data_IF_979028326940
#
_entry.id   IF_979028326940
#
_cell.length_a   1.000
_cell.length_b   1.000
_cell.length_c   1.000
_cell.angle_alpha   90.00
_cell.angle_beta   90.00
_cell.angle_gamma   90.00
#
_symmetry.space_group_name_H-M   'P 1'
#
loop_
_entity.id
_entity.type
_entity.pdbx_description
1 polymer ?
#
# COMPACT_ATOMS: atom_id res chain seq x y z
N UNK A 1 4.80 33.42 -17.51
CA UNK A 1 3.53 32.80 -17.41
C UNK A 1 4.26 31.20 -16.83
N UNK A 2 3.45 30.85 -15.20
CA UNK A 2 4.81 30.24 -14.73
C UNK A 2 3.23 28.39 -14.31
N UNK A 3 3.58 27.91 -15.18
CA UNK A 3 3.14 26.67 -15.60
C UNK A 3 2.50 26.25 -14.18
N UNK A 4 1.48 25.96 -13.60
CA UNK A 4 1.14 25.16 -12.29
C UNK A 4 1.77 23.87 -11.77
N UNK A 5 2.28 23.21 -13.49
CA UNK A 5 2.76 21.92 -13.22
C UNK A 5 5.02 22.02 -14.02
N UNK A 6 5.16 22.66 -13.67
CA UNK A 6 6.61 23.53 -14.12
C UNK A 6 7.57 22.67 -12.77
N UNK A 7 8.47 21.87 -13.59
CA UNK A 7 9.27 20.53 -12.95
C UNK A 7 8.58 19.37 -13.09
N UNK A 8 7.38 19.37 -12.98
CA UNK A 8 6.74 17.42 -12.71
C UNK A 8 7.79 16.63 -13.47
N UNK A 9 7.11 17.13 -14.90
CA UNK A 9 7.83 16.07 -15.95
C UNK A 9 8.90 15.84 -15.93
N UNK A 10 10.32 16.97 -15.36
CA UNK A 10 11.44 16.96 -14.99
C UNK A 10 11.50 16.14 -14.06
N UNK A 11 10.94 16.01 -13.13
CA UNK A 11 11.18 14.94 -11.52
C UNK A 11 10.81 13.78 -12.23
N UNK A 12 9.85 13.58 -13.04
CA UNK A 12 9.28 12.35 -13.45
C UNK A 12 10.60 11.77 -14.32
N UNK A 13 11.04 12.29 -15.18
CA UNK A 13 11.90 11.64 -16.46
C UNK A 13 13.25 11.56 -15.57
N UNK A 14 14.01 12.21 -14.80
CA UNK A 14 15.10 11.91 -13.53
C UNK A 14 14.84 11.22 -13.01
N UNK A 15 13.72 10.78 -11.88
CA UNK A 15 13.28 9.58 -11.61
C UNK A 15 12.81 8.62 -12.08
N UNK A 16 12.82 8.40 -13.14
CA UNK A 16 12.79 7.51 -14.03
C UNK A 16 13.99 6.93 -14.51
N UNK A 17 14.97 7.80 -14.64
CA UNK A 17 15.81 7.54 -15.90
C UNK A 17 17.00 6.83 -14.47
N UNK A 18 16.68 7.28 -13.17
CA UNK A 18 18.12 7.24 -12.10
C UNK A 18 17.22 5.34 -11.34
N UNK A 19 16.52 5.65 -11.18
CA UNK A 19 15.89 4.76 -10.61
C UNK A 19 15.29 3.35 -11.62
N UNK A 20 15.41 3.78 -12.80
CA UNK A 20 14.62 2.94 -13.74
C UNK A 20 13.13 2.52 -13.58
N UNK A 21 12.70 3.03 -13.21
CA UNK A 21 11.28 2.89 -12.84
C UNK A 21 10.13 2.52 -14.20
N UNK A 22 9.32 1.78 -14.41
CA UNK A 22 8.41 1.72 -15.88
C UNK A 22 7.42 2.68 -15.75
N UNK A 23 6.73 2.76 -14.76
CA UNK A 23 5.93 3.94 -14.29
C UNK A 23 5.97 4.83 -13.55
N UNK A 24 5.81 6.27 -13.42
CA UNK A 24 6.38 7.23 -12.52
C UNK A 24 5.09 8.15 -12.67
N UNK A 25 5.02 9.05 -11.75
CA UNK A 25 3.62 10.00 -11.43
C UNK A 25 4.09 10.87 -10.35
N UNK A 26 4.58 12.09 -10.50
CA UNK A 26 4.64 12.97 -9.73
C UNK A 26 3.59 14.57 -10.09
N UNK A 27 2.86 14.35 -8.84
CA UNK A 27 2.26 15.62 -8.47
C UNK A 27 2.35 17.22 -8.45
N UNK A 28 1.95 18.03 -9.02
CA UNK A 28 2.41 19.22 -8.76
C UNK A 28 2.18 19.67 -6.78
N UNK A 29 3.12 20.22 -6.17
CA UNK A 29 2.97 20.73 -5.12
C UNK A 29 1.55 21.77 -5.10
N UNK A 30 0.17 21.54 -4.20
CA UNK A 30 -0.71 22.55 -3.87
C UNK A 30 -0.44 22.79 -2.29
N UNK A 31 -0.38 23.61 -1.79
CA UNK A 31 -0.52 24.15 -0.20
C UNK A 31 -1.79 23.97 0.11
N UNK A 32 -2.51 24.44 -0.06
CA UNK A 32 -3.84 24.09 0.64
C UNK A 32 -4.49 22.61 0.13
N UNK A 33 -4.10 22.01 -0.52
CA UNK A 33 -4.69 20.75 -1.05
C UNK A 33 -4.45 19.52 -0.26
N UNK A 34 -4.97 18.43 0.47
CA UNK A 34 -4.92 16.85 1.15
C UNK A 34 -3.90 16.39 0.31
N UNK A 35 -2.73 16.56 0.64
CA UNK A 35 -1.76 15.88 -0.18
C UNK A 35 -1.95 14.28 0.10
N UNK A 36 -2.26 13.60 1.04
CA UNK A 36 -2.78 11.79 0.85
C UNK A 36 -4.08 11.86 0.31
N UNK A 37 -4.97 12.34 -0.27
CA UNK A 37 -6.18 12.69 -1.20
C UNK A 37 -5.79 12.08 -2.53
N UNK A 38 -4.79 13.37 -2.64
CA UNK A 38 -4.28 13.68 -4.23
C UNK A 38 -3.49 12.13 -4.83
N UNK A 39 -2.69 11.98 -3.55
CA UNK A 39 -1.91 11.04 -3.76
C UNK A 39 -2.32 9.42 -4.38
N UNK A 40 -3.64 9.31 -3.60
CA UNK A 40 -4.65 8.26 -3.64
C UNK A 40 -5.15 8.33 -5.00
N UNK A 41 -5.84 9.64 -5.71
CA UNK A 41 -6.38 9.93 -6.79
C UNK A 41 -5.36 9.58 -7.96
N UNK A 42 -4.10 10.21 -7.78
CA UNK A 42 -3.22 10.02 -8.77
C UNK A 42 -2.64 8.32 -9.20
N UNK A 43 -2.72 7.77 -7.68
CA UNK A 43 -2.00 5.92 -7.72
C UNK A 43 -3.29 5.52 -8.67
N UNK A 44 -4.24 5.95 -7.88
CA UNK A 44 -6.04 4.84 -8.52
C UNK A 44 -5.90 5.26 -10.16
N UNK A 45 -5.19 6.61 -10.44
CA UNK A 45 -5.18 6.77 -12.26
C UNK A 45 -4.47 5.35 -12.83
N UNK A 46 -3.25 5.36 -11.89
CA UNK A 46 -2.12 4.83 -12.68
C UNK A 46 -2.14 3.44 -13.04
N UNK A 47 -2.83 2.75 -11.55
CA UNK A 47 -3.52 1.36 -11.57
C UNK A 47 -4.31 1.52 -12.60
N UNK A 48 -5.47 2.19 -12.89
CA UNK A 48 -6.48 1.79 -13.95
C UNK A 48 -5.88 1.60 -15.30
N UNK A 49 -4.87 2.73 -15.39
CA UNK A 49 -3.53 2.59 -17.24
C UNK A 49 -3.26 0.98 -17.17
N UNK A 50 -3.05 0.53 -16.01
CA UNK A 50 -1.87 -0.72 -15.70
C UNK A 50 -2.60 -2.40 -15.93
N UNK A 51 -3.80 -1.79 -14.82
CA UNK A 51 -4.57 -3.27 -14.73
C UNK A 51 -5.84 -3.85 -15.61
N UNK A 52 -5.84 -4.60 -16.07
CA UNK A 52 -6.85 -5.54 -16.88
C UNK A 52 -7.69 -5.81 -16.05
N UNK A 53 -8.98 -5.77 -16.83
CA UNK A 53 -10.18 -6.79 -16.60
C UNK A 53 -9.86 -8.42 -16.19
N UNK A 54 -10.47 -8.84 -14.47
CA UNK A 54 -9.83 -9.63 -13.86
C UNK A 54 -9.00 -10.08 -12.97
N UNK A 55 -7.80 -9.28 -13.31
CA UNK A 55 -6.41 -9.18 -12.87
C UNK A 55 -6.51 -9.46 -11.18
N UNK A 56 -5.71 -9.55 -10.24
CA UNK A 56 -5.15 -9.81 -9.05
C UNK A 56 -4.50 -8.32 -8.83
N UNK A 57 -5.00 -8.13 -7.88
CA UNK A 57 -4.35 -6.77 -7.03
C UNK A 57 -3.57 -6.94 -5.78
N UNK A 58 -2.88 -7.17 -5.42
CA UNK A 58 -2.16 -7.23 -4.11
C UNK A 58 -2.12 -5.94 -3.35
N UNK A 59 -2.62 -5.95 -2.16
CA UNK A 59 -2.80 -4.55 -1.02
C UNK A 59 -1.91 -4.78 -0.11
N UNK A 60 -1.07 -3.59 0.21
CA UNK A 60 -0.50 -3.68 1.45
C UNK A 60 -1.41 -2.42 2.45
N UNK A 61 -1.35 -2.59 3.59
CA UNK A 61 -1.65 -1.88 4.47
C UNK A 61 -1.87 0.00 4.56
N UNK A 62 -1.84 0.35 5.30
CA UNK A 62 -1.69 2.33 5.34
C UNK A 62 -2.42 3.37 4.67
N UNK A 63 -2.22 4.25 4.85
CA UNK A 63 -3.17 5.19 4.57
C UNK A 63 -3.24 5.79 3.14
N UNK A 64 -1.80 6.10 2.40
CA UNK A 64 -2.18 6.08 1.23
C UNK A 64 -2.79 4.85 0.01
N UNK A 65 -2.37 3.64 0.22
CA UNK A 65 -2.78 2.29 -0.03
C UNK A 65 -4.33 2.23 0.07
N UNK A 66 -4.72 2.35 1.69
CA UNK A 66 -6.65 2.64 1.67
C UNK A 66 -7.22 3.67 0.89
N UNK A 67 -6.33 4.89 0.64
CA UNK A 67 -7.01 6.45 0.05
C UNK A 67 -6.86 5.95 -1.58
N UNK A 68 -5.81 5.60 -2.15
CA UNK A 68 -6.05 4.77 -3.58
C UNK A 68 -7.00 3.76 -3.78
N UNK A 69 -7.58 2.67 -2.79
CA UNK A 69 -8.32 1.84 -3.11
C UNK A 69 -9.93 2.22 -2.93
N UNK A 70 -9.90 3.88 -1.99
CA UNK A 70 -11.40 3.96 -2.16
C UNK A 70 -11.62 4.96 -3.27
N UNK A 71 -10.30 5.35 -3.96
CA UNK A 71 -10.70 5.75 -5.65
C UNK A 71 -10.72 5.34 -6.08
N UNK A 72 -10.06 4.33 -6.68
CA UNK A 72 -9.98 2.59 -6.94
C UNK A 72 -11.47 1.81 -7.54
N UNK A 73 -12.32 1.82 -6.13
CA UNK A 73 -13.84 0.93 -5.66
C UNK A 73 -14.55 0.65 -7.12
N UNK A 74 -14.49 1.83 -7.53
CA UNK A 74 -15.88 1.90 -8.90
C UNK A 74 -15.23 1.04 -10.24
N UNK A 75 -13.56 1.04 -10.13
CA UNK A 75 -12.74 0.88 -11.57
C UNK A 75 -13.15 -1.01 -10.90
N UNK A 76 -12.91 -1.21 -9.51
CA UNK A 76 -12.54 -2.79 -8.90
C UNK A 76 -13.54 -3.88 -9.66
N UNK A 77 -15.20 -2.99 -9.47
CA UNK A 77 -15.99 -3.35 -9.80
C UNK A 77 -16.61 -3.29 -11.09
N UNK A 78 -16.21 -2.47 -12.09
CA UNK A 78 -16.84 -2.51 -13.31
C UNK A 78 -15.32 -3.65 -14.14
N UNK A 79 -14.04 -3.68 -13.34
CA UNK A 79 -13.49 -4.39 -14.09
C UNK A 79 -13.71 -5.83 -14.18
N UNK A 80 -13.89 -6.30 -12.70
CA UNK A 80 -13.82 -7.27 -11.71
C UNK A 80 -12.66 -7.71 -11.12
N UNK A 81 -11.43 -6.70 -10.71
CA UNK A 81 -10.60 -7.06 -10.16
C UNK A 81 -10.83 -7.76 -8.83
N UNK A 82 -9.78 -8.40 -8.58
CA UNK A 82 -9.76 -9.48 -7.05
C UNK A 82 -8.90 -9.42 -6.45
N UNK A 83 -8.71 -8.84 -5.28
CA UNK A 83 -8.12 -8.24 -4.47
C UNK A 83 -7.52 -9.59 -2.96
N UNK A 84 -6.20 -9.11 -2.86
CA UNK A 84 -5.30 -9.63 -1.92
C UNK A 84 -5.06 -9.66 -0.94
N UNK A 85 -4.72 -9.27 0.37
CA UNK A 85 -4.00 -8.84 0.94
C UNK A 85 -2.52 -9.02 1.38
N UNK A 86 -1.77 -8.19 1.02
CA UNK A 86 -0.37 -8.59 1.25
C UNK A 86 0.64 -8.77 3.15
N UNK A 87 -0.21 -8.69 3.58
CA UNK A 87 -0.62 -8.93 5.20
C UNK A 87 -1.43 -9.23 5.87
N UNK A 88 -1.10 -9.56 7.18
CA UNK A 88 -2.16 -9.89 8.01
C UNK A 88 -2.59 -8.05 8.44
N UNK A 89 -3.34 -8.57 9.36
CA UNK A 89 -3.53 -7.56 10.23
C UNK A 89 -5.24 -7.09 10.07
N UNK A 90 -6.22 -7.45 9.34
CA UNK A 90 -7.35 -7.46 8.72
C UNK A 90 -7.74 -5.85 8.98
N UNK A 91 -7.91 -5.23 9.95
CA UNK A 91 -8.66 -4.27 10.91
C UNK A 91 -8.18 -2.87 10.03
N UNK A 92 -6.93 -2.84 9.84
CA UNK A 92 -6.29 -1.70 8.76
C UNK A 92 -6.90 -1.76 7.49
N UNK A 93 -6.90 -2.98 6.91
CA UNK A 93 -7.61 -3.21 5.72
C UNK A 93 -9.05 -2.59 5.58
N UNK A 94 -9.76 -2.19 6.35
CA UNK A 94 -10.91 -2.22 6.41
C UNK A 94 -11.51 -0.83 6.18
N UNK A 95 -10.80 0.02 6.14
CA UNK A 95 -10.83 1.66 5.80
C UNK A 95 -11.22 1.70 4.55
N UNK A 96 -10.55 1.00 3.48
CA UNK A 96 -10.32 0.61 1.80
C UNK A 96 -11.26 -0.30 1.26
N UNK A 97 -11.36 -1.55 1.87
CA UNK A 97 -11.98 -2.50 1.44
C UNK A 97 -13.60 -2.71 2.01
N UNK A 98 -13.36 -1.47 2.76
CA UNK A 98 -15.22 -1.77 3.31
C UNK A 98 -15.71 -0.65 2.77
N UNK A 99 -15.08 0.06 1.44
CA UNK A 99 -16.09 0.56 0.19
C UNK A 99 -16.11 -0.15 -1.00
N UNK A 100 -15.44 -1.12 -0.84
CA UNK A 100 -16.14 -1.82 -2.58
C UNK A 100 -17.48 -2.67 -2.50
N UNK A 101 -17.67 -2.93 -3.53
CA UNK A 101 -19.06 -3.56 -3.67
C UNK A 101 -19.00 -4.97 -2.59
N UNK A 102 -19.77 -5.53 -2.37
CA UNK A 102 -20.11 -6.99 -1.42
C UNK A 102 -19.83 -8.23 -2.28
N UNK A 103 -20.28 -7.88 -4.27
CA UNK A 103 -19.48 -8.56 -4.86
C UNK A 103 -18.31 -8.66 -4.95
N UNK A 104 -17.29 -7.97 -4.98
CA UNK A 104 -15.89 -7.56 -4.55
C UNK A 104 -14.97 -9.01 -4.35
N UNK A 105 -14.30 -9.77 -5.34
CA UNK A 105 -13.67 -10.64 -4.54
C UNK A 105 -12.49 -10.23 -3.76
N UNK A 106 -12.70 -10.80 -2.64
CA UNK A 106 -11.45 -10.19 -1.83
C UNK A 106 -10.85 -11.17 -0.31
N UNK A 107 -9.39 -11.75 -1.10
CA UNK A 107 -8.47 -12.21 -0.28
C UNK A 107 -8.02 -12.10 0.72
N UNK A 108 -8.26 -11.97 2.21
CA UNK A 108 -7.64 -11.77 3.22
C UNK A 108 -6.89 -13.17 4.24
N UNK A 109 -5.96 -11.93 4.40
CA UNK A 109 -5.01 -12.94 5.28
C UNK A 109 -5.27 -13.27 6.44
N UNK A 110 -5.68 -14.40 6.96
CA UNK A 110 -6.61 -14.84 8.40
C UNK A 110 -5.59 -14.56 9.95
N UNK A 111 -4.48 -14.06 9.28
CA UNK A 111 -3.64 -13.91 10.93
C UNK A 111 -3.20 -12.37 11.01
N UNK A 112 -3.06 -12.38 12.24
CA UNK A 112 -2.21 -10.99 12.81
C UNK A 112 -1.26 -10.26 11.93
N UNK A 113 -1.31 -8.89 11.76
CA UNK A 113 0.59 -8.64 10.94
C UNK A 113 1.38 -8.81 12.00
N UNK A 114 1.47 -8.75 13.13
CA UNK A 114 2.67 -9.19 14.08
C UNK A 114 2.41 -9.98 15.11
N UNK A 115 2.53 -11.20 14.96
CA UNK A 115 2.43 -12.58 16.17
C UNK A 115 3.88 -11.83 17.45
N UNK A 116 3.57 -12.29 19.16
CA UNK A 116 3.67 -12.15 19.94
C UNK A 116 5.23 -12.87 20.15
N UNK A 117 5.27 -13.82 19.53
CA UNK A 117 6.71 -14.29 19.61
C UNK A 117 6.83 -14.96 17.83
N UNK A 118 8.07 -15.20 17.19
CA UNK A 118 8.85 -15.83 16.33
C UNK A 118 8.26 -17.18 16.13
N UNK A 119 7.83 -18.36 16.67
CA UNK A 119 7.34 -19.46 16.98
C UNK A 119 5.71 -19.60 16.52
N UNK A 120 5.07 -18.63 17.26
CA UNK A 120 3.66 -18.36 16.98
C UNK A 120 3.63 -17.59 15.47
N UNK A 121 4.44 -16.62 15.05
CA UNK A 121 4.78 -16.46 13.58
C UNK A 121 5.00 -17.68 12.63
N UNK A 122 5.98 -18.25 12.79
CA UNK A 122 6.10 -19.81 11.92
C UNK A 122 5.08 -20.85 11.75
N UNK A 123 4.03 -20.77 13.41
CA UNK A 123 2.67 -21.55 13.52
C UNK A 123 1.90 -21.03 12.16
N UNK A 124 1.52 -20.07 12.30
CA UNK A 124 0.20 -19.30 11.65
C UNK A 124 0.84 -19.22 10.11
N UNK A 125 1.90 -19.13 9.97
CA UNK A 125 2.45 -19.43 8.32
C UNK A 125 2.03 -20.46 7.87
N UNK A 126 2.32 -21.73 8.61
CA UNK A 126 2.54 -22.88 8.33
C UNK A 126 0.82 -23.34 8.12
N UNK A 127 -0.23 -22.83 8.30
CA UNK A 127 -1.29 -22.97 8.68
C UNK A 127 -1.76 -22.70 6.52
N UNK A 128 -2.79 -23.72 6.62
CA UNK A 128 -3.09 -23.88 5.13
C UNK A 128 -3.86 -22.62 4.64
N UNK A 129 -4.76 -22.21 5.18
CA UNK A 129 -5.58 -20.69 5.06
C UNK A 129 -4.43 -19.54 4.92
N UNK A 130 -3.51 -19.81 6.04
CA UNK A 130 -2.47 -18.80 5.71
C UNK A 130 -1.33 -18.54 4.71
N UNK A 131 -1.15 -19.86 4.23
CA UNK A 131 -0.32 -20.17 3.05
C UNK A 131 -0.80 -19.82 1.91
N UNK A 132 -2.09 -20.48 1.60
CA UNK A 132 -2.89 -20.18 0.75
C UNK A 132 -2.72 -18.90 -0.01
N UNK A 133 -3.37 -17.68 0.87
CA UNK A 133 -3.26 -16.46 0.94
C UNK A 133 -2.02 -16.15 0.06
N UNK A 134 -1.02 -16.09 1.46
CA UNK A 134 0.17 -16.00 0.65
C UNK A 134 1.21 -16.04 -0.34
N UNK A 135 0.72 -17.58 -1.11
CA UNK A 135 0.57 -17.76 -2.70
C UNK A 135 0.06 -16.94 -3.43
N UNK A 136 -1.33 -16.73 -2.99
CA UNK A 136 -2.05 -15.98 -3.82
C UNK A 136 -1.64 -14.79 -4.19
N UNK A 137 -0.88 -14.24 -3.12
CA UNK A 137 -0.43 -12.63 -2.96
C UNK A 137 0.59 -13.18 -3.59
N UNK A 138 1.70 -13.67 -4.32
CA UNK A 138 2.29 -13.82 -5.02
C UNK A 138 2.42 -14.20 -5.60
N UNK A 139 0.90 -14.46 -6.47
CA UNK A 139 1.04 -14.52 -7.85
C UNK A 139 -0.18 -13.44 -8.48
N UNK A 140 -0.15 -12.23 -7.65
CA UNK A 140 -0.41 -11.27 -8.25
C UNK A 140 -0.22 -10.72 -9.33
N UNK A 141 -0.80 -9.60 -10.02
CA UNK A 141 -0.65 -9.40 -11.57
C UNK A 141 0.25 -8.01 -10.92
N UNK A 142 -0.32 -7.48 -10.64
CA UNK A 142 0.38 -5.73 -9.75
C UNK A 142 0.25 -6.01 -8.32
N UNK A 143 1.09 -4.67 -7.62
CA UNK A 143 1.15 -4.87 -5.86
C UNK A 143 0.92 -3.58 -6.09
N UNK A 144 0.31 -3.05 -4.75
CA UNK A 144 0.10 -1.44 -4.29
C UNK A 144 0.53 -1.57 -2.64
N UNK A 145 1.37 -0.85 -2.22
CA UNK A 145 1.89 -0.50 -1.31
C UNK A 145 2.55 0.89 -0.82
N UNK A 146 2.12 1.43 0.69
CA UNK A 146 2.83 2.18 1.40
C UNK A 146 4.38 2.18 1.13
N UNK A 147 4.89 3.38 1.71
CA UNK A 147 6.77 3.24 2.09
C UNK A 147 6.98 4.08 3.44
N UNK A 148 7.19 3.52 4.64
CA UNK A 148 7.36 3.94 5.86
C UNK A 148 8.31 4.74 5.92
N UNK A 149 8.74 5.62 6.80
CA UNK A 149 9.88 6.21 7.20
C UNK A 149 10.21 6.62 8.40
N UNK A 150 11.56 5.80 8.89
CA UNK A 150 11.71 6.24 10.32
C UNK A 150 11.89 7.86 10.92
N UNK A 151 11.79 8.94 9.98
CA UNK A 151 12.24 9.98 10.18
C UNK A 151 10.31 10.61 10.65
N UNK A 152 9.62 9.93 10.16
CA UNK A 152 8.52 10.23 10.45
C UNK A 152 8.27 10.01 12.15
N UNK A 153 9.06 9.14 13.35
CA UNK A 153 8.82 9.01 14.31
C UNK A 153 7.30 9.03 14.41
N UNK A 154 6.95 9.96 15.91
CA UNK A 154 5.13 9.64 16.30
C UNK A 154 3.98 9.87 14.82
N UNK A 155 4.66 10.11 14.05
CA UNK A 155 3.39 9.90 12.87
C UNK A 155 3.65 8.80 12.01
N UNK A 156 4.24 8.24 11.89
CA UNK A 156 4.26 6.68 10.99
C UNK A 156 3.27 5.74 11.39
N UNK A 157 2.95 5.43 10.15
CA UNK A 157 1.52 4.38 10.48
C UNK A 157 1.87 3.38 11.27
N UNK A 158 2.44 2.62 11.47
CA UNK A 158 3.01 1.15 11.95
C UNK A 158 3.53 1.87 13.74
N UNK A 159 3.25 2.74 14.29
CA UNK A 159 3.35 3.63 15.12
C UNK A 159 2.19 3.30 16.11
N UNK A 160 1.77 4.51 15.07
CA UNK A 160 -0.13 4.74 15.35
C UNK A 160 -0.98 3.25 15.65
N UNK A 161 -0.63 2.68 14.37
CA UNK A 161 -1.58 1.47 14.69
C UNK A 161 -1.02 0.19 15.71
N UNK A 162 -0.18 0.78 16.40
CA UNK A 162 0.30 0.03 17.64
C UNK A 162 1.12 -0.84 17.20
N UNK A 163 1.58 -1.65 16.03
CA UNK A 163 2.50 -2.64 15.59
C UNK A 163 3.51 -2.76 16.32
N UNK A 164 4.53 -1.58 16.32
CA UNK A 164 5.59 -1.13 17.10
C UNK A 164 6.10 0.09 17.81
N UNK A 165 6.31 -0.80 19.32
CA UNK A 165 6.52 0.52 20.57
C UNK A 165 7.96 1.77 20.07
N UNK A 166 7.67 2.71 20.31
CA UNK A 166 8.83 4.07 19.86
C UNK A 166 9.97 3.12 20.43
N UNK A 167 10.23 2.83 21.36
CA UNK A 167 11.75 1.81 21.94
C UNK A 167 11.95 1.15 20.97
N UNK A 168 11.20 0.46 19.79
CA UNK A 168 12.14 -0.47 19.24
C UNK A 168 12.02 0.44 17.22
N UNK A 169 11.02 1.91 17.30
CA UNK A 169 11.60 2.17 16.67
C UNK A 169 12.79 3.17 16.27
N UNK A 170 12.66 3.48 17.78
CA UNK A 170 14.69 3.87 18.41
C UNK A 170 15.19 2.69 17.80
N UNK A 171 15.57 2.14 18.23
CA UNK A 171 16.37 0.71 18.45
C UNK A 171 16.25 0.12 17.01
N UNK A 172 15.32 0.25 15.86
CA UNK A 172 15.43 0.09 14.39
C UNK A 172 16.66 1.17 13.69
N UNK A 173 16.35 2.35 14.34
CA UNK A 173 16.60 3.12 13.86
C UNK A 173 18.23 3.36 14.01
N UNK A 174 18.18 3.23 14.87
CA UNK A 174 20.00 3.19 15.82
C UNK A 174 20.75 1.74 14.59
N UNK A 175 20.13 1.10 14.01
CA UNK A 175 21.04 -0.53 13.31
C UNK A 175 20.84 0.26 11.97
N UNK A 176 20.38 1.09 11.54
CA UNK A 176 20.50 1.72 9.95
C UNK A 176 19.62 1.72 9.00
N UNK A 177 18.47 1.60 9.53
CA UNK A 177 17.22 1.22 8.82
C UNK A 177 16.83 2.51 8.72
N UNK A 178 15.83 3.08 7.34
CA UNK A 178 15.80 4.58 7.14
C UNK A 178 14.14 4.52 7.37
N UNK A 179 13.75 3.47 6.22
CA UNK A 179 11.93 3.32 6.34
C UNK A 179 11.83 1.66 6.36
N UNK A 180 10.32 1.52 5.97
CA UNK A 180 9.43 -0.17 6.01
C UNK A 180 8.80 0.23 4.82
N UNK A 181 8.34 -1.45 4.46
CA UNK A 181 7.28 -1.39 3.44
C UNK A 181 6.15 -2.59 4.26
#
# INVERSE_FOLDING_TARGET
INSRFEGCLEYENALRNHFALQNIRVLPALPDADIGLRLGIGAAHMLMESLRPQQLLAVGFGEATMTTLKRLSGFISAQQIRLVTLSGGVGPYMTGIGQLDAACSVSSMPAPLRASSQEIACTLRNENSVRDVMLTAQAADAAIVGIGAINQKDQASILKSGYITQGEQLMIGRKGAVGDI
#
